data_IF_430841180876
#
_entry.id   IF_430841180876
#
_cell.length_a   1.000
_cell.length_b   1.000
_cell.length_c   1.000
_cell.angle_alpha   90.00
_cell.angle_beta   90.00
_cell.angle_gamma   90.00
#
_symmetry.space_group_name_H-M   'P 1'
#
loop_
_entity.id
_entity.type
_entity.pdbx_description
1 polymer ?
#
# COMPACT_ATOMS: atom_id res chain seq x y z
N UNK A 1 1.27 -31.00 -14.33
CA UNK A 1 1.50 -29.44 -14.68
C UNK A 1 1.56 -28.61 -13.55
N UNK A 2 2.89 -28.38 -12.97
CA UNK A 2 3.02 -27.70 -12.10
C UNK A 2 2.66 -26.47 -12.10
N UNK A 3 1.46 -25.89 -11.50
CA UNK A 3 1.43 -23.93 -11.53
C UNK A 3 2.46 -23.41 -10.78
N UNK A 4 3.07 -22.94 -12.17
CA UNK A 4 4.23 -22.04 -11.35
C UNK A 4 3.84 -21.13 -10.21
N UNK A 5 4.73 -20.69 -9.50
CA UNK A 5 4.55 -19.92 -8.63
C UNK A 5 4.06 -18.08 -9.23
N UNK A 6 2.75 -18.16 -8.95
CA UNK A 6 1.79 -17.24 -9.22
C UNK A 6 2.38 -15.76 -8.49
N UNK A 7 3.07 -14.50 -9.32
CA UNK A 7 3.66 -13.86 -8.63
C UNK A 7 2.13 -12.51 -8.08
N UNK A 8 2.39 -12.32 -6.97
CA UNK A 8 1.03 -11.19 -6.86
C UNK A 8 1.99 -10.04 -6.55
N UNK A 9 1.37 -9.04 -7.70
CA UNK A 9 1.93 -7.62 -7.04
C UNK A 9 2.05 -7.43 -5.54
N UNK A 10 2.75 -7.61 -4.73
CA UNK A 10 3.42 -6.64 -3.36
C UNK A 10 3.14 -5.52 -3.05
N UNK A 11 3.08 -4.72 -4.25
CA UNK A 11 2.74 -3.43 -4.40
C UNK A 11 1.24 -2.86 -4.43
N UNK A 12 1.00 -1.53 -3.55
CA UNK A 12 0.34 -0.99 -3.81
C UNK A 12 -0.13 0.65 -3.44
N UNK A 13 -0.61 1.16 -3.53
CA UNK A 13 -0.88 2.41 -3.89
C UNK A 13 -1.90 3.40 -2.36
N UNK A 14 -1.25 4.16 -2.07
CA UNK A 14 -1.25 5.24 -0.76
C UNK A 14 -1.11 6.17 -0.38
N UNK A 15 -1.48 6.91 0.55
CA UNK A 15 -0.47 8.02 1.00
C UNK A 15 0.96 7.85 1.41
N UNK A 16 1.96 8.34 0.98
CA UNK A 16 3.18 8.22 2.11
C UNK A 16 3.15 8.35 3.00
N UNK A 17 3.60 7.82 3.99
CA UNK A 17 4.11 7.37 5.62
C UNK A 17 4.69 8.60 5.96
N UNK A 18 6.00 8.65 4.81
CA UNK A 18 6.74 9.82 5.04
C UNK A 18 6.57 11.72 4.75
N UNK A 19 5.62 11.54 3.65
CA UNK A 19 4.96 12.59 3.36
C UNK A 19 3.48 12.56 2.97
N UNK A 20 3.11 13.12 3.98
CA UNK A 20 1.25 12.95 3.87
C UNK A 20 0.56 13.53 2.72
N UNK A 21 1.40 14.29 2.00
CA UNK A 21 0.57 15.27 1.21
C UNK A 21 1.12 14.22 -0.69
N UNK A 22 1.91 13.18 -0.78
CA UNK A 22 2.04 12.37 -1.73
C UNK A 22 1.48 10.88 -1.90
N UNK A 23 0.86 10.26 -3.10
CA UNK A 23 0.40 9.01 -3.20
C UNK A 23 1.92 8.73 -3.73
N UNK A 24 1.92 7.15 -3.68
CA UNK A 24 3.24 6.60 -3.73
C UNK A 24 3.19 5.29 -3.85
N UNK A 25 3.81 4.17 -4.28
CA UNK A 25 3.95 2.62 -4.30
C UNK A 25 4.20 2.51 -3.46
N UNK A 26 3.05 1.60 -2.23
CA UNK A 26 3.62 0.94 -0.94
C UNK A 26 3.95 -0.71 -1.13
N UNK A 27 5.07 -0.81 -0.07
CA UNK A 27 5.33 -2.01 0.11
C UNK A 27 4.49 -2.60 1.36
N UNK A 28 4.23 -4.17 1.45
CA UNK A 28 3.84 -4.55 3.11
C UNK A 28 5.41 -4.64 3.50
N UNK A 29 5.95 -4.48 4.86
CA UNK A 29 6.28 -4.90 5.83
C UNK A 29 5.53 -6.08 6.82
N UNK A 30 6.16 -7.23 6.34
CA UNK A 30 4.80 -8.25 7.19
C UNK A 30 5.68 -8.49 9.18
N UNK A 31 5.40 -7.62 9.57
CA UNK A 31 5.83 -7.46 10.94
C UNK A 31 4.49 -7.25 11.91
N UNK A 32 4.03 -8.01 12.69
CA UNK A 32 3.09 -8.09 13.40
C UNK A 32 3.21 -7.89 15.30
N UNK A 33 2.26 -7.60 15.68
CA UNK A 33 2.55 -7.01 17.25
C UNK A 33 2.87 -7.47 18.19
N UNK A 34 3.21 -9.29 18.11
CA UNK A 34 3.98 -10.03 19.07
C UNK A 34 5.07 -10.84 18.15
N UNK A 35 5.72 -10.08 16.98
CA UNK A 35 6.96 -10.69 16.18
C UNK A 35 8.08 -11.11 17.02
N UNK A 36 8.51 -10.65 18.16
CA UNK A 36 9.07 -10.79 19.12
C UNK A 36 8.83 -11.05 20.27
N UNK A 37 7.89 -12.40 20.37
CA UNK A 37 7.03 -12.20 22.03
C UNK A 37 8.26 -13.30 22.06
N UNK A 38 8.61 -14.34 21.55
CA UNK A 38 9.29 -15.62 21.81
C UNK A 38 10.77 -15.44 22.34
N UNK A 39 11.18 -13.67 21.51
CA UNK A 39 12.50 -12.76 22.60
C UNK A 39 12.00 -12.21 24.16
N UNK A 40 11.25 -12.56 24.10
CA UNK A 40 10.35 -11.77 25.14
C UNK A 40 10.52 -10.49 25.18
N UNK A 41 10.18 -9.55 23.85
CA UNK A 41 10.54 -8.28 23.71
C UNK A 41 8.64 -7.45 23.41
N UNK A 42 8.93 -6.87 24.17
CA UNK A 42 7.48 -6.19 24.02
C UNK A 42 7.44 -4.42 22.58
N UNK A 43 6.64 -4.93 21.59
CA UNK A 43 7.09 -3.48 20.71
C UNK A 43 5.83 -2.86 21.56
N UNK A 44 6.28 -1.54 22.27
CA UNK A 44 5.07 -1.05 23.06
C UNK A 44 4.73 0.15 22.12
N UNK A 45 5.68 0.62 21.11
CA UNK A 45 4.94 1.87 20.33
C UNK A 45 5.26 1.02 18.82
N UNK A 46 4.41 0.30 18.88
CA UNK A 46 4.13 -0.75 17.72
C UNK A 46 3.15 -0.08 16.57
N UNK A 47 2.13 0.76 17.09
CA UNK A 47 1.34 1.20 16.35
C UNK A 47 1.52 3.31 16.14
N UNK A 48 2.92 3.22 16.52
CA UNK A 48 3.30 4.55 16.27
C UNK A 48 3.81 4.86 14.88
N UNK A 49 3.90 3.47 13.82
CA UNK A 49 4.54 3.64 12.28
C UNK A 49 4.04 2.44 11.78
N UNK A 50 3.44 2.87 10.59
CA UNK A 50 2.64 2.03 9.72
C UNK A 50 3.57 0.27 8.94
N UNK A 51 2.72 -0.48 8.85
CA UNK A 51 3.37 -1.68 7.87
C UNK A 51 4.04 -1.14 6.53
N UNK A 52 3.11 -0.20 5.86
CA UNK A 52 3.01 0.25 4.40
C UNK A 52 4.13 0.90 4.39
N UNK A 53 5.42 0.86 3.57
CA UNK A 53 6.32 1.46 3.40
C UNK A 53 6.60 2.35 1.64
N UNK A 54 7.02 3.52 1.34
CA UNK A 54 6.85 4.19 0.06
C UNK A 54 8.07 3.37 -0.21
N UNK A 55 7.72 2.56 -1.55
CA UNK A 55 9.01 2.34 -2.29
C UNK A 55 9.26 2.35 -3.89
N UNK A 56 10.63 2.61 -3.79
CA UNK A 56 10.70 2.92 -5.29
C UNK A 56 10.72 1.42 -6.04
N UNK A 57 9.63 1.44 -6.52
CA UNK A 57 9.38 -0.03 -7.90
C UNK A 57 10.60 -0.03 -8.77
N UNK A 58 11.17 -0.81 -9.29
CA UNK A 58 12.18 -0.76 -10.06
C UNK A 58 11.07 -1.34 -11.25
N UNK A 59 10.68 -0.71 -12.13
CA UNK A 59 9.83 -1.25 -13.51
C UNK A 59 10.63 -0.74 -15.01
N UNK A 60 10.77 -2.02 -15.64
CA UNK A 60 11.46 -1.74 -17.19
C UNK A 60 10.78 -1.62 -18.10
N UNK A 61 9.35 -1.26 -17.40
CA UNK A 61 7.98 -1.03 -18.87
C UNK A 61 7.93 0.26 -18.97
N UNK A 62 8.15 0.39 -19.68
CA UNK A 62 8.30 2.16 -20.33
C UNK A 62 6.45 2.25 -20.45
N UNK A 63 5.57 1.81 -20.49
CA UNK A 63 4.05 2.44 -20.21
C UNK A 63 3.47 1.13 -19.25
N UNK A 64 3.27 2.10 -17.91
CA UNK A 64 2.67 1.02 -16.39
C UNK A 64 0.77 1.12 -16.54
N UNK A 65 1.08 0.57 -15.77
CA UNK A 65 -1.28 1.07 -15.97
C UNK A 65 -1.30 2.52 -15.19
N UNK A 66 -0.82 2.79 -14.40
CA UNK A 66 -0.44 4.08 -13.86
C UNK A 66 0.02 5.31 -15.05
N UNK A 67 0.75 5.11 -16.42
CA UNK A 67 1.22 5.69 -17.42
C UNK A 67 -0.17 5.68 -18.59
N UNK A 68 -0.94 4.55 -18.69
CA UNK A 68 -1.49 4.02 -19.79
C UNK A 68 -3.35 5.06 -19.53
N UNK A 69 -3.81 4.73 -18.74
CA UNK A 69 -4.86 5.74 -18.34
C UNK A 69 -5.13 6.32 -16.71
N UNK A 70 -5.84 7.92 -16.93
CA UNK A 70 -5.86 8.31 -15.65
C UNK A 70 -7.38 7.22 -15.24
N UNK A 71 -8.19 6.71 -15.82
CA UNK A 71 -9.32 5.98 -15.38
C UNK A 71 -9.22 4.81 -14.20
N UNK A 72 -8.22 4.03 -14.55
CA UNK A 72 -7.62 2.82 -13.73
C UNK A 72 -7.42 3.61 -12.02
N UNK A 73 -6.89 4.65 -12.03
CA UNK A 73 -6.70 5.27 -10.47
C UNK A 73 -7.96 6.12 -10.25
N UNK A 74 -8.89 7.07 -11.30
CA UNK A 74 -9.71 7.65 -10.44
C UNK A 74 -10.73 7.07 -10.54
N UNK A 75 -11.74 5.95 -11.51
CA UNK A 75 -12.20 5.52 -11.17
C UNK A 75 -12.79 3.86 -10.95
N UNK A 76 -11.54 3.01 -11.60
CA UNK A 76 -11.71 1.86 -10.79
C UNK A 76 -11.05 1.50 -9.70
N UNK A 77 -10.57 2.98 -9.36
CA UNK A 77 -9.07 2.71 -7.84
C UNK A 77 -8.46 1.33 -7.84
N UNK A 78 -7.97 0.96 -9.02
CA UNK A 78 -6.98 0.30 -8.99
C UNK A 78 -6.01 -0.03 -7.87
N UNK A 79 -5.52 -1.39 -7.32
CA UNK A 79 -4.10 -1.19 -6.96
C UNK A 79 -4.00 -0.48 -5.92
N UNK A 80 -5.03 0.40 -4.93
CA UNK A 80 -5.66 1.52 -3.93
C UNK A 80 -5.27 -0.10 -3.04
N UNK A 81 -4.53 0.54 -1.87
CA UNK A 81 -4.94 -0.35 -0.31
C UNK A 81 -6.17 0.32 0.00
N UNK A 82 -6.99 -0.65 0.54
CA UNK A 82 -8.43 -0.69 1.19
C UNK A 82 -8.12 -1.15 2.26
N UNK A 83 -9.07 -1.05 3.12
CA UNK A 83 -8.94 -1.22 4.78
C UNK A 83 -9.47 -2.99 4.67
N UNK A 84 -9.64 -3.68 3.74
CA UNK A 84 -9.68 -5.00 4.16
C UNK A 84 -8.30 -5.71 3.27
N UNK A 85 -7.35 -4.52 2.75
CA UNK A 85 -6.47 -5.20 2.38
C UNK A 85 -5.12 -5.22 3.50
N UNK A 86 -5.54 -4.67 4.86
CA UNK A 86 -4.45 -4.13 5.69
C UNK A 86 -4.24 -5.71 6.22
N UNK A 87 -3.47 -5.94 6.70
CA UNK A 87 -2.69 -7.27 7.35
C UNK A 87 -2.96 -6.98 8.55
N UNK A 88 -3.70 -8.36 9.04
CA UNK A 88 -3.91 -8.76 10.59
C UNK A 88 -3.09 -8.48 11.53
N UNK A 89 -3.38 -7.65 12.41
CA UNK A 89 -2.33 -7.54 13.72
C UNK A 89 -2.00 -6.81 13.34
N UNK A 90 -1.76 -5.63 12.33
CA UNK A 90 -0.86 -4.60 11.85
C UNK A 90 -0.88 -3.45 12.28
N UNK A 91 -0.20 -2.53 12.49
CA UNK A 91 0.06 -1.12 12.77
C UNK A 91 -1.47 -0.83 12.87
N UNK A 92 -2.34 0.16 13.75
CA UNK A 92 -2.90 0.93 13.49
C UNK A 92 -2.85 2.08 12.83
N UNK A 93 -1.87 2.62 12.79
CA UNK A 93 -1.27 3.76 11.73
C UNK A 93 -1.39 3.59 10.02
N UNK A 94 -1.43 2.30 9.91
CA UNK A 94 -2.13 1.89 8.55
C UNK A 94 -3.48 2.17 8.04
N UNK A 95 -4.24 2.69 9.04
CA UNK A 95 -5.46 3.46 8.37
C UNK A 95 -5.35 4.46 7.52
N UNK A 96 -3.97 5.26 8.23
CA UNK A 96 -3.95 6.58 7.83
C UNK A 96 -3.32 6.16 6.46
N UNK A 97 -3.03 5.64 5.97
CA UNK A 97 -2.35 5.90 4.27
C UNK A 97 -3.18 5.45 2.98
N UNK A 98 -4.60 4.44 3.79
CA UNK A 98 -5.98 4.28 2.66
C UNK A 98 -6.44 5.90 1.89
N UNK A 99 -6.46 6.00 1.08
CA UNK A 99 -6.44 7.10 0.10
C UNK A 99 -7.71 6.68 -0.88
N UNK A 100 -8.70 7.49 -1.10
CA UNK A 100 -9.71 7.72 -2.12
C UNK A 100 -9.42 8.68 -3.40
N UNK A 101 -8.67 8.20 -4.48
CA UNK A 101 -8.52 9.29 -5.26
C UNK A 101 -10.35 9.96 -5.89
N UNK A 102 -9.85 11.10 -6.57
CA UNK A 102 -11.53 12.19 -6.71
C UNK A 102 -11.68 11.73 -7.94
N UNK A 103 -12.62 11.24 -8.47
CA UNK A 103 -13.31 11.13 -9.58
C UNK A 103 -12.75 12.18 -10.68
N UNK A 104 -12.95 11.54 -11.77
CA UNK A 104 -12.40 12.84 -12.81
C UNK A 104 -13.65 13.28 -13.15
N UNK A 105 -14.66 13.39 -13.51
CA UNK A 105 -16.20 14.02 -13.76
C UNK A 105 -16.14 15.16 -12.58
N UNK A 106 -16.35 15.17 -11.67
CA UNK A 106 -15.95 16.45 -10.31
C UNK A 106 -14.74 17.51 -9.95
N UNK A 107 -13.68 17.32 -11.77
CA UNK A 107 -12.81 18.24 -12.08
C UNK A 107 -13.23 19.12 -13.28
N UNK A 108 -14.27 18.80 -13.83
CA UNK A 108 -14.95 19.80 -14.89
C UNK A 108 -15.06 21.06 -14.03
N UNK A 109 -13.97 22.12 -14.59
CA UNK A 109 -14.26 23.70 -14.92
C UNK A 109 -14.44 23.57 -16.23
#
# INVERSE_FOLDING_TARGET
>A
MDKGATSKPGFMLGINPRDKKTITTLRLIPTVRDAFKEAGIKMERFDSVPNYWDTATHNIKKRTERTRSCVVCHEERKDFLTREMLIKNGSKANEGLVYTPKSLKSGGK
#
